data_IF_593841521704
#
_entry.id   IF_593841521704
#
_cell.length_a   1.000
_cell.length_b   1.000
_cell.length_c   1.000
_cell.angle_alpha   90.00
_cell.angle_beta   90.00
_cell.angle_gamma   90.00
#
_symmetry.space_group_name_H-M   'P 1'
#
loop_
_entity.id
_entity.type
_entity.pdbx_description
1 polymer ?
#
# COMPACT_ATOMS: atom_id res chain seq x y z
N UNK A 1 4.22 -25.23 -2.98
CA UNK A 1 3.95 -23.97 -1.56
C UNK A 1 3.81 -22.55 -1.92
N UNK A 2 4.56 -22.47 -2.94
CA UNK A 2 4.31 -20.91 -4.32
C UNK A 2 2.87 -21.13 -4.58
N UNK A 3 2.62 -22.02 -5.29
CA UNK A 3 1.58 -22.15 -5.81
C UNK A 3 0.29 -21.69 -5.21
N UNK A 4 0.29 -23.18 -3.85
CA UNK A 4 -0.74 -22.64 -3.32
C UNK A 4 -0.70 -21.24 -2.34
N UNK A 5 0.05 -20.94 -2.63
CA UNK A 5 0.07 -19.72 -1.26
C UNK A 5 -0.34 -18.39 -2.84
N UNK A 6 -0.56 -18.49 -4.50
CA UNK A 6 -0.62 -18.03 -5.48
C UNK A 6 -2.48 -18.25 -5.69
N UNK A 7 -2.65 -19.20 -5.80
CA UNK A 7 -4.65 -19.69 -5.60
C UNK A 7 -5.03 -19.29 -4.41
N UNK A 8 -5.14 -19.07 -3.05
CA UNK A 8 -5.01 -18.59 -2.00
C UNK A 8 -5.42 -16.81 -2.27
N UNK A 9 -4.28 -15.89 -2.83
CA UNK A 9 -4.28 -14.67 -3.18
C UNK A 9 -5.48 -14.35 -3.78
N UNK A 10 -5.42 -15.38 -5.45
CA UNK A 10 -6.61 -15.12 -6.35
C UNK A 10 -7.85 -15.16 -5.76
N UNK A 11 -8.10 -16.52 -4.44
CA UNK A 11 -9.26 -16.67 -4.10
C UNK A 11 -10.00 -15.15 -3.30
N UNK A 12 -9.23 -14.81 -2.24
CA UNK A 12 -9.60 -13.59 -1.82
C UNK A 12 -9.49 -11.70 -1.96
N UNK A 13 -8.83 -11.89 -3.23
CA UNK A 13 -8.85 -11.06 -4.05
C UNK A 13 -9.97 -11.10 -5.19
N UNK A 14 -11.05 -10.34 -5.31
CA UNK A 14 -11.98 -9.87 -5.96
C UNK A 14 -11.23 -9.38 -6.99
N UNK A 15 -11.65 -9.01 -8.89
CA UNK A 15 -10.89 -8.70 -9.73
C UNK A 15 -11.99 -7.57 -9.63
N UNK A 16 -12.85 -7.19 -9.17
CA UNK A 16 -13.72 -5.66 -8.73
C UNK A 16 -12.62 -4.71 -7.29
N UNK A 17 -12.35 -5.25 -6.38
CA UNK A 17 -11.40 -4.77 -5.70
C UNK A 17 -10.28 -4.49 -6.08
N UNK A 18 -9.52 -5.59 -7.01
CA UNK A 18 -8.21 -5.17 -7.57
C UNK A 18 -8.81 -3.76 -9.09
N UNK A 19 -9.64 -3.59 -9.37
CA UNK A 19 -10.12 -2.53 -10.24
C UNK A 19 -10.09 -0.97 -9.46
N UNK A 20 -10.84 -1.28 -8.41
CA UNK A 20 -11.20 -0.20 -7.50
C UNK A 20 -9.88 0.53 -7.08
N UNK A 21 -9.22 -0.46 -6.54
CA UNK A 21 -7.31 -0.64 -5.88
C UNK A 21 -6.56 -0.04 -6.88
N UNK A 22 -6.80 -0.39 -7.97
CA UNK A 22 -6.11 0.37 -9.41
C UNK A 22 -6.59 1.88 -9.61
N UNK A 23 -7.94 1.97 -9.87
CA UNK A 23 -8.15 3.23 -10.09
C UNK A 23 -7.66 4.08 -8.84
N UNK A 24 -7.75 4.12 -7.15
CA UNK A 24 -7.24 4.87 -6.40
C UNK A 24 -5.82 4.93 -6.32
N UNK A 25 -5.31 4.19 -6.92
CA UNK A 25 -3.74 4.23 -7.17
C UNK A 25 -3.14 5.19 -8.28
N UNK A 26 -4.19 5.26 -9.18
CA UNK A 26 -3.95 6.11 -10.38
C UNK A 26 -4.44 7.50 -10.21
N UNK A 27 -5.23 7.58 -9.55
CA UNK A 27 -6.05 8.79 -9.18
C UNK A 27 -5.14 9.81 -8.06
N UNK A 28 -4.22 9.05 -7.28
CA UNK A 28 -3.60 9.37 -5.99
C UNK A 28 -2.61 10.49 -6.47
N UNK A 29 -2.39 11.84 -5.73
CA UNK A 29 -1.48 12.63 -6.08
C UNK A 29 0.03 12.35 -5.25
N UNK A 30 -0.48 11.32 -4.48
CA UNK A 30 0.70 10.99 -3.54
C UNK A 30 0.20 9.35 -2.84
N UNK A 31 1.02 8.51 -2.78
CA UNK A 31 0.35 7.28 -2.15
C UNK A 31 1.50 7.00 -1.26
N UNK A 32 1.18 6.97 0.07
CA UNK A 32 1.93 6.84 1.43
C UNK A 32 1.36 5.10 2.08
N UNK A 33 2.54 4.68 1.75
CA UNK A 33 2.85 3.18 2.44
C UNK A 33 2.76 3.10 3.95
N UNK A 34 2.28 2.20 4.80
CA UNK A 34 2.51 1.86 6.02
C UNK A 34 2.61 0.61 6.21
N UNK A 35 3.29 0.36 7.50
CA UNK A 35 3.05 -1.07 7.67
C UNK A 35 2.39 -0.99 9.24
N UNK A 36 1.43 -1.78 9.57
CA UNK A 36 1.51 -2.28 11.31
C UNK A 36 1.65 -3.85 11.15
N UNK A 37 2.94 -4.34 12.10
CA UNK A 37 3.85 -5.41 12.41
C UNK A 37 4.72 -5.55 11.55
N UNK A 38 5.33 -6.71 11.72
CA UNK A 38 6.50 -7.00 11.06
C UNK A 38 6.45 -6.82 9.14
N UNK A 39 5.54 -6.63 8.44
CA UNK A 39 5.89 -6.34 7.56
C UNK A 39 6.81 -5.32 6.48
N UNK A 40 7.78 -4.85 6.91
CA UNK A 40 7.87 -3.51 6.81
C UNK A 40 8.82 -3.20 6.06
N UNK A 41 9.30 -4.66 4.92
CA UNK A 41 9.95 -4.40 3.69
C UNK A 41 9.13 -4.82 2.40
N UNK A 42 7.75 -4.86 2.91
CA UNK A 42 6.69 -5.54 1.95
C UNK A 42 6.30 -4.07 1.00
N UNK A 43 5.91 -3.29 2.39
CA UNK A 43 5.73 -1.96 1.69
C UNK A 43 6.76 -0.77 1.04
N UNK A 44 7.83 -1.36 1.54
CA UNK A 44 9.04 -0.12 0.90
C UNK A 44 9.60 -0.84 -0.67
N UNK A 45 9.32 -2.38 -0.90
CA UNK A 45 9.32 -3.13 -2.21
C UNK A 45 8.46 -2.61 -3.01
N UNK A 46 7.27 -2.66 -2.43
CA UNK A 46 5.98 -1.83 -3.58
C UNK A 46 6.36 -0.50 -3.78
N UNK A 47 6.42 0.48 -2.83
CA UNK A 47 7.08 1.90 -3.02
C UNK A 47 8.01 2.18 -4.40
N UNK A 48 8.82 1.19 -4.23
CA UNK A 48 10.03 0.87 -5.39
C UNK A 48 9.35 0.99 -6.50
N UNK A 49 8.43 -0.25 -5.87
CA UNK A 49 7.56 -0.85 -7.77
C UNK A 49 7.03 0.33 -8.17
N UNK A 50 5.59 1.09 -7.27
CA UNK A 50 5.27 2.04 -7.84
C UNK A 50 5.73 3.22 -8.35
N UNK A 51 7.38 3.69 -7.81
CA UNK A 51 8.17 4.69 -8.02
C UNK A 51 8.62 4.52 -9.60
N UNK A 52 9.01 3.26 -9.71
CA UNK A 52 9.25 2.41 -11.06
C UNK A 52 8.83 2.68 -11.67
N UNK A 53 7.55 3.21 -12.00
CA UNK A 53 6.02 3.04 -13.54
C UNK A 53 5.69 4.92 -12.94
N UNK A 54 6.63 5.46 -12.19
CA UNK A 54 6.00 6.59 -12.34
C UNK A 54 5.25 7.17 -11.17
N UNK A 55 4.69 6.59 -10.16
CA UNK A 55 4.06 6.96 -9.27
C UNK A 55 4.70 7.68 -7.90
N UNK A 56 4.56 9.02 -7.42
CA UNK A 56 4.92 9.64 -5.87
C UNK A 56 4.56 8.61 -5.13
N UNK A 57 5.44 7.86 -4.85
CA UNK A 57 5.07 6.77 -3.80
C UNK A 57 5.89 7.02 -2.62
N UNK A 58 5.83 7.06 -1.21
CA UNK A 58 6.49 6.48 -0.44
C UNK A 58 6.58 5.54 0.61
N UNK A 59 7.25 4.67 1.42
CA UNK A 59 6.73 4.22 2.53
C UNK A 59 7.07 4.77 3.79
N UNK A 60 6.32 4.67 4.97
CA UNK A 60 6.90 5.43 6.19
C UNK A 60 6.81 3.95 7.36
N UNK A 61 7.39 4.32 8.00
CA UNK A 61 7.35 2.88 8.98
C UNK A 61 7.63 3.34 10.44
N UNK A 62 8.06 4.78 10.99
CA UNK A 62 8.15 4.89 12.00
C UNK A 62 6.85 5.77 12.43
N UNK A 63 6.39 5.56 13.23
CA UNK A 63 5.29 6.06 14.19
C UNK A 63 4.54 7.52 14.16
N UNK A 64 5.72 8.14 14.47
CA UNK A 64 5.61 10.30 14.36
C UNK A 64 6.35 10.44 13.38
N UNK A 65 6.44 9.53 12.27
CA UNK A 65 7.17 10.12 10.63
C UNK A 65 5.35 9.97 10.57
N UNK A 66 4.72 8.93 10.06
CA UNK A 66 3.56 8.49 10.03
C UNK A 66 2.33 9.60 10.04
N UNK A 67 2.40 9.94 11.57
CA UNK A 67 1.73 10.96 12.17
C UNK A 67 1.78 12.40 11.49
N UNK A 68 2.55 12.47 11.28
CA UNK A 68 2.96 13.88 11.04
C UNK A 68 2.56 13.73 9.00
N UNK A 69 3.18 12.90 8.57
CA UNK A 69 3.10 12.47 7.24
C UNK A 69 1.19 12.42 6.94
N UNK A 70 0.62 11.92 7.96
CA UNK A 70 -0.51 12.06 7.63
C UNK A 70 -1.37 13.29 7.83
N UNK A 71 -1.09 14.12 9.39
CA UNK A 71 -1.63 15.71 9.41
C UNK A 71 -1.06 16.06 8.23
N UNK A 72 -0.04 16.15 7.61
CA UNK A 72 0.22 17.11 6.03
C UNK A 72 -0.31 16.43 5.08
N UNK A 73 -1.40 15.57 4.99
CA UNK A 73 -1.60 14.89 3.79
C UNK A 73 -2.94 16.04 3.27
N UNK A 74 -3.45 15.64 1.93
CA UNK A 74 -4.60 16.46 1.53
C UNK A 74 -5.81 15.28 0.65
N UNK A 75 -6.61 15.81 0.58
CA UNK A 75 -7.71 14.64 0.26
C UNK A 75 -7.57 14.02 -1.39
N UNK A 76 -6.31 14.51 -1.90
CA UNK A 76 -5.87 14.03 -3.05
C UNK A 76 -4.68 12.70 -2.93
N UNK A 77 -4.56 12.53 -1.35
CA UNK A 77 -3.41 11.73 -1.34
C UNK A 77 -4.39 10.56 -1.06
N UNK A 78 -3.71 9.08 -1.03
CA UNK A 78 -4.06 8.13 -0.88
C UNK A 78 -3.06 7.39 0.12
N UNK A 79 -3.68 7.05 1.51
CA UNK A 79 -2.77 6.38 2.73
C UNK A 79 -3.48 4.62 2.08
N UNK A 80 -2.57 3.90 2.51
CA UNK A 80 -2.23 2.36 2.24
C UNK A 80 -1.50 1.81 3.13
N UNK A 81 -2.40 1.15 4.36
CA UNK A 81 -1.70 0.15 4.93
C UNK A 81 -1.88 -1.03 4.88
N UNK A 82 -0.72 -1.32 5.66
CA UNK A 82 -0.60 -3.20 5.13
C UNK A 82 -0.48 -3.98 6.54
N UNK A 83 -1.64 -4.87 6.73
CA UNK A 83 -1.23 -5.09 7.91
C UNK A 83 -1.88 -7.04 7.35
N UNK A 84 -0.88 -8.25 8.02
CA UNK A 84 -0.99 -9.28 7.60
C UNK A 84 -2.65 -9.47 9.19
N UNK A 85 -2.76 -8.99 10.01
CA UNK A 85 -3.52 -9.68 10.86
C UNK A 85 -5.36 -8.67 11.04
N UNK A 86 -5.41 -7.08 9.91
CA UNK A 86 -5.88 -6.29 9.86
C UNK A 86 -7.01 -6.07 11.05
N UNK A 87 -6.41 -6.09 12.49
CA UNK A 87 -5.78 -5.52 13.95
C UNK A 87 -4.72 -4.01 13.41
#
# INVERSE_FOLDING_TARGET
ENTAAMYATLNVNSEEKLHECVTMLRSARRIILTVIGASGLVAQNFAWKLMKIGFNAAAVRDMHALLATVHASSPDDLLLAISYTGV
#
